data_IF_827241239621
#
_entry.id   IF_827241239621
#
_cell.length_a   1.000
_cell.length_b   1.000
_cell.length_c   1.000
_cell.angle_alpha   90.00
_cell.angle_beta   90.00
_cell.angle_gamma   90.00
#
_symmetry.space_group_name_H-M   'P 1'
#
loop_
_entity.id
_entity.type
_entity.pdbx_description
1 polymer ?
#
# COMPACT_ATOMS: atom_id res chain seq x y z
N UNK A 1 -6.27 -2.58 -4.47
CA UNK A 1 -6.34 -3.51 -3.16
C UNK A 1 -4.95 -4.48 -4.09
N UNK A 2 -3.82 -4.54 -3.24
CA UNK A 2 -2.61 -5.81 -3.17
C UNK A 2 -2.95 -6.47 -1.79
N UNK A 3 -3.55 -7.90 -1.99
CA UNK A 3 -3.78 -8.58 -0.78
C UNK A 3 -3.20 -10.48 -0.63
N UNK A 4 -2.97 -10.66 0.40
CA UNK A 4 -2.76 -12.17 0.41
C UNK A 4 -4.23 -13.01 0.52
N UNK A 5 -5.18 -12.09 -0.08
CA UNK A 5 -6.61 -12.92 0.17
C UNK A 5 -6.65 -13.39 -1.45
N UNK A 6 -8.06 -14.34 -0.93
CA UNK A 6 -8.28 -15.42 -2.48
C UNK A 6 -8.92 -13.98 -3.43
N UNK A 7 -9.25 -14.20 -4.90
CA UNK A 7 -10.01 -12.90 -5.10
C UNK A 7 -11.94 -13.21 -4.85
N UNK A 8 -12.02 -14.43 -4.80
CA UNK A 8 -13.25 -14.10 -4.35
C UNK A 8 -13.47 -13.87 -2.97
N UNK A 9 -12.69 -14.04 -1.92
CA UNK A 9 -12.93 -13.35 -0.69
C UNK A 9 -12.75 -11.43 -1.01
N UNK A 10 -11.50 -11.31 -1.59
CA UNK A 10 -11.74 -9.56 -1.94
C UNK A 10 -12.78 -8.78 -2.63
N UNK A 11 -13.24 -9.51 -3.55
CA UNK A 11 -14.52 -9.62 -4.63
C UNK A 11 -15.55 -9.44 -2.96
N UNK A 12 -16.18 -10.01 -2.24
CA UNK A 12 -16.50 -10.06 -1.48
C UNK A 12 -16.69 -9.01 -0.41
N UNK A 13 -15.41 -8.65 0.51
CA UNK A 13 -15.20 -7.66 0.84
C UNK A 13 -14.95 -6.44 0.57
N UNK A 14 -15.12 -5.91 -0.97
CA UNK A 14 -15.44 -4.89 -1.62
C UNK A 14 -16.59 -4.99 -1.63
N UNK A 15 -18.14 -5.83 -2.48
CA UNK A 15 -19.20 -5.80 -2.29
C UNK A 15 -19.62 -5.50 -1.08
N UNK A 16 -19.56 -6.21 0.10
CA UNK A 16 -20.20 -6.06 0.78
C UNK A 16 -19.70 -4.62 2.25
N UNK A 17 -19.26 -4.24 1.50
CA UNK A 17 -18.98 -2.48 2.21
C UNK A 17 -19.03 -1.83 1.17
N UNK A 18 -19.33 -1.71 0.47
CA UNK A 18 -20.63 -0.82 -0.96
C UNK A 18 -18.83 -0.24 -1.76
N UNK A 19 -18.35 -0.65 -1.72
CA UNK A 19 -17.20 -0.28 -2.49
C UNK A 19 -16.88 -0.91 -3.87
N UNK A 20 -17.46 -1.08 -4.41
CA UNK A 20 -17.40 -1.33 -6.10
C UNK A 20 -17.80 -0.02 -6.48
N UNK A 21 -16.62 0.08 -7.81
CA UNK A 21 -16.14 1.14 -8.67
C UNK A 21 -15.54 2.13 -7.63
N UNK A 22 -14.98 1.74 -6.57
CA UNK A 22 -13.60 2.70 -5.82
C UNK A 22 -12.34 2.38 -6.29
N UNK A 23 -11.89 1.04 -6.85
CA UNK A 23 -10.74 0.87 -6.46
C UNK A 23 -10.59 0.42 -8.13
N UNK A 24 -9.29 0.63 -9.11
CA UNK A 24 -9.67 0.35 -10.47
C UNK A 24 -8.87 -0.76 -10.32
N UNK A 25 -8.23 -1.39 -9.53
CA UNK A 25 -7.61 -2.93 -9.58
C UNK A 25 -7.85 -3.98 -7.97
N UNK A 26 -7.96 -4.74 -8.30
CA UNK A 26 -7.93 -5.72 -7.16
C UNK A 26 -7.05 -6.76 -7.33
N UNK A 27 -5.60 -6.85 -7.02
CA UNK A 27 -4.47 -8.21 -7.03
C UNK A 27 -4.40 -9.07 -5.51
N UNK A 28 -4.29 -10.03 -6.10
CA UNK A 28 -4.82 -11.33 -5.15
C UNK A 28 -3.21 -12.05 -5.41
N UNK A 29 -2.94 -12.56 -4.61
CA UNK A 29 -1.44 -13.25 -4.49
C UNK A 29 -1.57 -14.65 -5.24
N UNK A 30 -3.10 -14.80 -5.34
CA UNK A 30 -3.05 -16.75 -6.37
C UNK A 30 -2.41 -16.49 -7.96
N UNK A 31 -2.16 -15.00 -8.34
CA UNK A 31 -1.99 -14.39 -9.94
C UNK A 31 -0.26 -14.98 -9.95
N UNK A 32 0.30 -14.75 -8.73
CA UNK A 32 1.74 -15.09 -9.01
C UNK A 32 2.08 -16.31 -8.10
N UNK A 33 1.23 -17.02 -7.22
CA UNK A 33 1.63 -18.11 -6.47
C UNK A 33 2.16 -17.88 -5.15
N UNK A 34 2.40 -16.72 -4.83
CA UNK A 34 3.63 -16.67 -3.35
C UNK A 34 2.49 -15.56 -2.44
N UNK A 35 3.12 -15.47 -0.94
CA UNK A 35 2.43 -14.53 -0.34
C UNK A 35 3.30 -13.43 -0.06
N UNK A 36 2.92 -12.22 0.32
CA UNK A 36 3.57 -11.16 0.68
C UNK A 36 4.55 -11.71 1.85
N UNK A 37 5.78 -11.37 2.30
CA UNK A 37 6.07 -9.77 1.26
C UNK A 37 7.29 -10.23 0.38
N UNK A 38 7.01 -11.37 -0.33
CA UNK A 38 7.70 -11.49 -1.34
C UNK A 38 7.34 -10.65 -2.58
N UNK A 39 8.42 -9.98 -2.84
CA UNK A 39 8.65 -8.80 -4.24
C UNK A 39 7.76 -9.16 -5.26
N UNK A 40 7.66 -10.31 -6.10
CA UNK A 40 6.70 -10.56 -6.94
C UNK A 40 5.42 -9.92 -6.31
N UNK A 41 5.04 -10.07 -5.36
CA UNK A 41 3.62 -9.38 -5.38
C UNK A 41 3.68 -7.55 -5.34
N UNK A 42 4.23 -7.56 -4.68
CA UNK A 42 4.87 -6.25 -5.11
C UNK A 42 4.78 -5.72 -6.48
N UNK A 43 5.77 -6.15 -7.65
CA UNK A 43 5.84 -6.05 -8.75
C UNK A 43 4.30 -6.06 -9.70
N UNK A 44 3.25 -6.57 -9.31
CA UNK A 44 2.53 -7.02 -9.92
C UNK A 44 1.72 -5.81 -10.36
N UNK A 45 1.27 -4.05 -9.55
CA UNK A 45 0.56 -3.34 -10.14
C UNK A 45 1.96 -2.43 -10.97
N UNK A 46 3.37 -2.81 -10.58
CA UNK A 46 4.07 -1.91 -11.02
C UNK A 46 4.32 -2.02 -12.90
N UNK A 47 4.08 -3.92 -12.84
CA UNK A 47 3.73 -4.69 -14.24
C UNK A 47 2.75 -3.87 -14.92
N UNK A 48 1.64 -3.69 -14.16
CA UNK A 48 0.15 -3.43 -15.10
C UNK A 48 0.19 -2.17 -15.16
N UNK A 49 0.44 -1.36 -14.47
CA UNK A 49 0.66 0.38 -14.77
C UNK A 49 1.60 0.95 -15.26
N UNK A 50 2.60 -0.06 -15.47
CA UNK A 50 4.21 0.34 -16.48
C UNK A 50 4.66 1.65 -15.55
N UNK A 51 4.64 1.37 -13.90
CA UNK A 51 5.04 2.69 -13.51
C UNK A 51 6.43 2.70 -12.72
N UNK A 52 7.17 3.68 -12.02
CA UNK A 52 8.23 2.71 -11.44
C UNK A 52 7.64 2.87 -10.07
N UNK A 53 8.59 1.85 -9.06
CA UNK A 53 8.30 2.11 -7.36
C UNK A 53 8.10 2.94 -7.06
N UNK A 54 9.07 3.65 -6.61
CA UNK A 54 9.31 5.15 -5.60
C UNK A 54 8.19 6.11 -6.37
N UNK A 55 7.23 6.04 -7.29
CA UNK A 55 6.17 6.60 -7.51
C UNK A 55 4.28 6.04 -6.94
N UNK A 56 5.01 5.08 -6.16
CA UNK A 56 3.60 4.63 -5.26
C UNK A 56 3.78 4.64 -4.19
N UNK A 57 2.55 5.06 -3.14
CA UNK A 57 2.43 5.47 -1.71
C UNK A 57 1.62 3.89 -1.52
N UNK A 58 2.53 3.21 -0.82
CA UNK A 58 1.90 1.88 -0.10
C UNK A 58 1.35 1.93 1.06
N UNK A 59 0.30 1.49 1.24
CA UNK A 59 -0.56 1.27 2.61
C UNK A 59 -0.67 0.64 3.21
N UNK A 60 -0.11 0.29 4.70
CA UNK A 60 -0.90 -0.66 5.41
C UNK A 60 -1.06 -0.87 6.64
N UNK A 61 -1.64 -1.88 7.33
CA UNK A 61 -2.29 -1.73 8.69
C UNK A 61 -0.67 -2.84 9.59
N UNK A 62 -0.79 -3.59 8.26
CA UNK A 62 0.98 -4.43 9.00
C UNK A 62 2.21 -4.14 8.99
N UNK A 63 2.86 -3.94 9.87
CA UNK A 63 4.46 -3.79 9.88
C UNK A 63 5.19 -4.38 9.05
N UNK A 64 5.18 -5.73 8.73
CA UNK A 64 5.70 -6.93 7.77
C UNK A 64 5.37 -6.13 6.47
N UNK A 65 4.70 -6.02 6.28
CA UNK A 65 3.83 -5.57 4.94
C UNK A 65 4.18 -4.69 4.65
N UNK A 66 4.55 -3.19 5.38
CA UNK A 66 5.26 -1.72 5.67
C UNK A 66 6.29 -2.30 4.95
N UNK A 67 6.97 -2.67 6.20
CA UNK A 67 8.72 -2.98 5.62
C UNK A 67 8.72 -3.35 4.35
N UNK A 68 7.74 -4.69 3.97
CA UNK A 68 8.34 -5.40 2.83
C UNK A 68 7.71 -4.46 1.82
N UNK A 69 6.84 -3.92 1.79
CA UNK A 69 6.82 -2.87 0.65
C UNK A 69 7.47 -1.57 0.57
N UNK A 70 8.69 -1.05 1.60
CA UNK A 70 9.32 -0.37 1.83
C UNK A 70 10.45 -0.72 1.31
N UNK A 71 10.74 -2.16 1.42
CA UNK A 71 12.53 -2.48 0.86
C UNK A 71 12.45 -2.89 -0.52
N UNK A 72 11.13 -3.19 -1.01
CA UNK A 72 11.01 -3.64 -2.75
C UNK A 72 11.05 -2.10 -3.46
N UNK A 73 10.49 -0.81 -2.30
CA UNK A 73 11.30 1.03 -2.97
C UNK A 73 9.68 1.41 -3.00
N UNK A 74 8.56 1.04 -2.76
CA UNK A 74 7.56 1.71 -2.73
C UNK A 74 8.05 3.17 -1.42
N UNK A 75 7.08 4.06 -1.45
CA UNK A 75 7.12 5.06 -0.21
C UNK A 75 5.75 4.35 0.63
N UNK A 76 6.30 3.44 1.39
CA UNK A 76 5.60 3.51 2.68
C UNK A 76 5.20 3.94 3.80
N UNK A 77 3.49 3.74 3.93
CA UNK A 77 2.90 4.24 5.07
C UNK A 77 2.28 3.36 5.49
N UNK A 78 2.73 3.30 6.81
CA UNK A 78 2.05 2.83 8.15
C UNK A 78 0.71 3.44 8.49
N UNK A 79 -0.31 2.88 8.53
CA UNK A 79 -1.69 2.83 9.15
C UNK A 79 -1.94 2.02 10.66
N UNK A 80 -1.12 3.21 11.44
CA UNK A 80 -1.05 2.99 13.48
C UNK A 80 -2.74 3.14 14.19
N UNK A 81 -3.54 2.59 13.31
CA UNK A 81 -5.14 2.96 13.66
C UNK A 81 -4.94 2.56 15.51
N UNK A 82 -3.66 1.80 15.98
CA UNK A 82 -3.75 1.46 17.66
C UNK A 82 -2.93 2.34 18.30
N UNK A 83 -2.23 2.88 17.74
CA UNK A 83 -0.75 3.23 18.09
C UNK A 83 0.00 2.26 18.74
N UNK A 84 0.44 1.29 18.16
CA UNK A 84 1.34 0.33 18.47
C UNK A 84 2.67 0.49 18.55
N UNK A 85 3.81 -0.20 18.74
CA UNK A 85 4.95 0.49 18.87
C UNK A 85 5.48 -0.62 16.90
N UNK A 86 6.16 0.04 16.22
CA UNK A 86 6.55 -0.83 14.94
C UNK A 86 7.85 -1.89 15.35
N UNK A 87 7.11 -2.86 14.49
CA UNK A 87 8.01 -4.57 14.63
C UNK A 87 9.38 -4.02 14.22
N UNK A 88 10.46 -4.93 15.28
CA UNK A 88 11.67 -4.44 15.02
C UNK A 88 12.31 -5.03 13.31
N UNK A 89 11.95 -4.61 12.75
CA UNK A 89 12.22 -4.86 11.11
C UNK A 89 12.92 -4.08 10.27
N UNK A 90 13.76 -4.87 9.55
CA UNK A 90 15.27 -3.64 9.16
C UNK A 90 14.61 -2.26 8.23
N UNK A 91 13.31 -2.51 7.51
CA UNK A 91 12.93 -1.15 6.87
C UNK A 91 11.71 -0.85 7.81
N UNK A 92 11.69 0.57 8.07
CA UNK A 92 10.88 1.43 8.51
C UNK A 92 10.11 2.12 7.41
N UNK A 93 8.57 2.38 8.01
CA UNK A 93 7.80 3.39 7.39
C UNK A 93 8.09 5.03 7.09
N UNK A 94 8.09 5.15 5.73
CA UNK A 94 8.70 6.30 5.48
C UNK A 94 7.50 7.45 6.22
N UNK A 95 6.35 6.98 6.25
CA UNK A 95 5.15 7.88 7.26
C UNK A 95 4.46 6.83 7.95
N UNK A 96 4.13 7.22 9.38
CA UNK A 96 3.12 6.95 9.81
C UNK A 96 1.79 7.76 10.08
N UNK A 97 0.42 7.12 9.45
CA UNK A 97 -0.77 7.88 9.99
C UNK A 97 -1.77 7.19 10.74
N UNK A 98 -2.93 7.43 11.68
CA UNK A 98 -3.29 7.01 13.02
C UNK A 98 -4.97 6.31 11.20
N UNK A 99 -5.15 6.96 10.82
CA UNK A 99 -6.83 6.84 9.68
C UNK A 99 -6.47 7.52 8.35
N UNK A 100 -7.24 7.21 7.65
CA UNK A 100 -6.90 7.26 6.18
C UNK A 100 -7.03 8.85 5.93
N UNK A 101 -7.87 9.52 6.48
CA UNK A 101 -8.14 10.98 5.95
C UNK A 101 -6.74 12.05 6.44
N UNK A 102 -6.05 11.29 7.25
CA UNK A 102 -4.47 12.32 7.16
C UNK A 102 -3.90 11.87 5.85
N UNK A 103 -4.22 10.82 5.03
CA UNK A 103 -3.41 10.78 3.68
C UNK A 103 -4.09 11.81 2.72
N UNK A 104 -4.90 12.60 2.36
CA UNK A 104 -5.48 14.33 2.19
C UNK A 104 -4.56 15.11 2.17
N UNK A 105 -3.76 15.39 3.94
CA UNK A 105 -3.04 16.33 3.82
C UNK A 105 -1.66 15.85 3.80
N UNK A 106 -1.07 14.90 3.56
CA UNK A 106 0.21 14.22 2.60
C UNK A 106 0.25 14.64 1.20
N UNK A 107 -0.88 13.99 0.89
CA UNK A 107 -0.84 14.31 -0.98
C UNK A 107 -0.83 16.26 -1.45
N UNK A 108 -1.12 16.91 -0.34
CA UNK A 108 -1.48 18.24 -0.62
C UNK A 108 0.20 18.82 -0.28
N UNK A 109 0.60 18.01 0.37
CA UNK A 109 1.62 18.99 1.05
C UNK A 109 2.94 18.33 -0.15
N UNK A 110 2.98 17.16 -0.02
CA UNK A 110 3.97 16.73 -1.42
C UNK A 110 3.32 17.39 -2.32
N UNK A 111 2.40 17.83 -3.00
CA UNK A 111 1.75 18.49 -4.28
C UNK A 111 2.17 19.94 -4.14
N UNK A 112 2.17 20.32 -2.97
CA UNK A 112 3.07 22.17 -2.83
C UNK A 112 4.45 22.10 -3.01
N UNK A 113 5.12 20.91 -2.67
CA UNK A 113 6.63 20.89 -2.53
C UNK A 113 7.03 20.83 -3.84
N UNK A 114 6.32 19.96 -5.11
CA UNK A 114 6.89 19.77 -6.30
C UNK A 114 6.60 21.24 -7.31
N UNK A 115 5.65 22.08 -6.82
CA UNK A 115 5.52 23.54 -7.56
C UNK A 115 6.68 24.81 -6.63
N UNK A 116 7.60 24.38 -5.43
CA UNK A 116 8.38 25.10 -5.50
C UNK A 116 9.92 24.98 -5.68
N UNK A 117 10.10 24.13 -6.68
CA UNK A 117 11.06 23.92 -7.80
C UNK A 117 10.83 23.79 -8.56
N UNK A 118 9.80 24.85 -8.95
CA UNK A 118 10.06 25.03 -10.67
C UNK A 118 10.63 26.53 -10.84
#
# INVERSE_FOLDING_TARGET
>A
ILSNGTPALLYELVNSNNLNNIFDDIFSVEEVSIFKPNSKVYDMPIKKYNIQNDNVAFLSANTWDVSGGGNYGYYSIWVNRNKSIFDNLDYKPHTEIENLSELISLIWSAHLASFKNV
#
